data_IF_395836596634
#
_entry.id   IF_395836596634
#
_cell.length_a   1.000
_cell.length_b   1.000
_cell.length_c   1.000
_cell.angle_alpha   90.00
_cell.angle_beta   90.00
_cell.angle_gamma   90.00
#
_symmetry.space_group_name_H-M   'P 1'
#
loop_
_entity.id
_entity.type
_entity.pdbx_description
1 polymer ?
#
# COMPACT_ATOMS: atom_id res chain seq x y z
N UNK A 1 -10.39 11.02 -22.12
CA UNK A 1 -9.36 10.22 -22.07
C UNK A 1 -9.87 9.43 -21.08
N UNK A 2 -9.36 7.90 -21.16
CA UNK A 2 -10.04 6.55 -19.85
C UNK A 2 -8.91 7.75 -18.84
N UNK A 3 -9.12 7.92 -17.57
CA UNK A 3 -8.96 7.70 -16.29
C UNK A 3 -8.54 6.78 -15.74
N UNK A 4 -7.00 6.16 -14.90
CA UNK A 4 -6.76 4.82 -14.68
C UNK A 4 -5.92 5.16 -13.21
N UNK A 5 -6.25 4.75 -12.08
CA UNK A 5 -5.36 5.10 -11.15
C UNK A 5 -5.09 4.33 -10.04
N UNK A 6 -3.92 3.92 -9.27
CA UNK A 6 -4.04 3.51 -8.01
C UNK A 6 -3.60 4.23 -6.65
N UNK A 7 -4.93 3.91 -5.60
CA UNK A 7 -5.05 3.89 -4.62
C UNK A 7 -4.41 3.24 -3.97
N UNK A 8 -3.83 3.78 -2.71
CA UNK A 8 -3.22 3.66 -1.67
C UNK A 8 -3.90 4.10 -0.54
N UNK A 9 -4.56 3.08 0.38
CA UNK A 9 -4.82 3.18 2.29
C UNK A 9 -4.40 2.56 2.78
N UNK A 10 -4.14 2.97 3.96
CA UNK A 10 -3.40 3.04 4.85
C UNK A 10 -3.93 2.24 5.61
N UNK A 11 -3.19 1.41 6.74
CA UNK A 11 -3.92 0.64 8.16
C UNK A 11 -4.51 1.18 8.97
N UNK A 12 -4.12 3.18 9.37
CA UNK A 12 -5.13 3.73 9.96
C UNK A 12 -6.49 4.17 9.12
N UNK A 13 -6.42 3.94 7.95
CA UNK A 13 -7.39 4.41 7.33
C UNK A 13 -8.65 3.57 7.21
N UNK A 14 -7.96 2.09 7.29
CA UNK A 14 -9.00 0.62 7.40
C UNK A 14 -8.92 0.36 9.16
N UNK A 15 -9.07 1.54 10.28
CA UNK A 15 -8.53 1.05 11.55
C UNK A 15 -9.83 0.18 11.78
N UNK A 16 -10.95 0.34 11.73
CA UNK A 16 -12.12 -0.81 12.12
C UNK A 16 -13.11 -0.96 10.67
N UNK A 17 -14.08 -1.80 11.39
CA UNK A 17 -14.64 -2.24 10.29
C UNK A 17 -16.05 -1.04 9.88
N UNK A 18 -16.04 -0.11 10.50
CA UNK A 18 -17.09 0.98 10.35
C UNK A 18 -15.97 2.16 9.34
N UNK A 19 -14.74 2.31 9.50
CA UNK A 19 -13.81 2.80 8.56
C UNK A 19 -13.46 1.97 7.49
N UNK A 20 -13.49 0.85 7.10
CA UNK A 20 -13.39 -0.13 6.02
C UNK A 20 -14.33 0.43 5.17
N UNK A 21 -15.82 0.04 5.79
CA UNK A 21 -16.81 0.46 4.81
C UNK A 21 -16.74 2.07 4.31
N UNK A 22 -16.58 2.90 5.40
CA UNK A 22 -16.19 4.11 4.85
C UNK A 22 -15.19 4.49 3.84
N UNK A 23 -14.25 3.73 3.85
CA UNK A 23 -13.08 3.69 2.63
C UNK A 23 -13.86 2.93 1.32
N UNK A 24 -14.94 1.68 1.29
CA UNK A 24 -15.03 1.22 0.61
C UNK A 24 -16.37 1.82 -0.24
N UNK A 25 -17.34 3.16 0.63
CA UNK A 25 -18.32 3.70 0.25
C UNK A 25 -17.36 4.91 -0.72
N UNK A 26 -16.35 5.43 -0.44
CA UNK A 26 -15.42 6.35 -0.79
C UNK A 26 -15.05 6.11 -2.59
N UNK A 27 -14.38 4.99 -2.25
CA UNK A 27 -13.97 4.11 -3.43
C UNK A 27 -15.15 3.55 -4.63
N UNK A 28 -16.44 3.59 -3.76
CA UNK A 28 -17.48 3.35 -4.86
C UNK A 28 -18.19 4.75 -5.46
N UNK A 29 -18.18 5.50 -4.73
CA UNK A 29 -18.36 6.57 -4.92
C UNK A 29 -17.52 6.99 -6.67
N UNK A 30 -16.16 6.83 -6.08
CA UNK A 30 -15.36 7.45 -7.43
C UNK A 30 -15.40 6.30 -8.93
N UNK A 31 -15.81 5.03 -8.48
CA UNK A 31 -15.82 4.06 -9.85
C UNK A 31 -16.51 4.68 -11.01
N UNK A 32 -17.31 5.56 -11.13
CA UNK A 32 -17.52 5.92 -12.12
C UNK A 32 -16.66 7.39 -13.09
N UNK A 33 -15.63 7.49 -12.46
CA UNK A 33 -14.98 8.95 -12.77
C UNK A 33 -13.46 8.00 -13.25
N UNK A 34 -13.56 6.68 -13.04
CA UNK A 34 -12.02 6.01 -13.52
C UNK A 34 -12.54 4.45 -14.22
N UNK A 35 -12.02 4.34 -15.65
CA UNK A 35 -12.38 2.99 -16.18
C UNK A 35 -11.36 1.98 -15.29
N UNK A 36 -10.36 1.88 -15.11
CA UNK A 36 -9.64 0.55 -14.28
C UNK A 36 -8.91 1.52 -13.07
N UNK A 37 -9.21 0.92 -11.87
CA UNK A 37 -8.89 1.36 -10.42
C UNK A 37 -7.95 -0.25 -9.70
N UNK A 38 -7.08 0.26 -9.12
CA UNK A 38 -6.03 -0.41 -8.59
C UNK A 38 -5.75 0.03 -6.89
N UNK A 39 -6.40 -0.61 -6.05
CA UNK A 39 -6.45 -0.25 -4.88
C UNK A 39 -5.54 -1.14 -3.30
N UNK A 40 -4.55 -0.90 -3.02
CA UNK A 40 -3.48 -1.47 -2.49
C UNK A 40 -3.73 -0.88 -0.82
N UNK A 41 -3.73 -1.81 -0.23
CA UNK A 41 -4.12 -2.24 1.39
C UNK A 41 -2.87 -2.53 2.10
N UNK A 42 -2.85 -1.32 3.48
CA UNK A 42 -2.14 -1.59 4.28
C UNK A 42 -2.67 -2.86 5.27
N UNK A 43 -2.52 -2.91 6.50
CA UNK A 43 -2.33 -4.02 7.11
C UNK A 43 -3.42 -3.40 8.45
N UNK A 44 -4.53 -3.31 8.44
CA UNK A 44 -6.09 -2.98 9.10
C UNK A 44 -5.50 -2.76 10.93
N UNK A 45 -5.81 -1.72 10.94
CA UNK A 45 -5.54 -0.67 12.47
C UNK A 45 -4.12 -1.17 13.25
N UNK A 46 -4.08 -1.96 14.26
CA UNK A 46 -3.05 -1.84 15.09
C UNK A 46 -2.37 -3.22 14.50
N UNK A 47 -3.08 -4.07 13.97
CA UNK A 47 -2.98 -5.52 13.89
C UNK A 47 -1.51 -5.81 13.51
N UNK A 48 -0.34 -5.14 12.61
CA UNK A 48 0.69 -5.56 12.45
C UNK A 48 2.08 -6.16 14.09
N UNK A 49 1.25 -4.88 14.89
CA UNK A 49 1.67 -4.75 16.29
C UNK A 49 1.17 -5.84 17.48
N UNK A 50 -0.14 -6.02 17.00
CA UNK A 50 -1.08 -7.23 17.25
C UNK A 50 -0.59 -8.71 16.79
N UNK A 51 -0.20 -8.80 15.94
CA UNK A 51 0.72 -10.03 15.24
C UNK A 51 1.81 -10.05 15.62
N UNK A 52 2.76 -9.20 15.81
CA UNK A 52 4.41 -9.15 16.18
C UNK A 52 3.71 -9.83 18.18
N UNK A 53 3.37 -9.16 18.91
CA UNK A 53 3.21 -9.51 19.89
C UNK A 53 2.49 -10.92 20.16
N UNK A 54 1.70 -11.53 19.15
CA UNK A 54 1.59 -12.68 19.65
C UNK A 54 2.46 -13.69 18.80
N UNK A 55 3.29 -13.49 18.35
CA UNK A 55 4.53 -14.30 17.76
C UNK A 55 5.11 -13.95 18.55
N UNK A 56 5.39 -13.47 19.25
CA UNK A 56 6.56 -13.35 20.99
C UNK A 56 5.72 -13.97 21.82
N UNK A 57 4.63 -13.97 22.06
CA UNK A 57 3.87 -14.76 22.84
C UNK A 57 4.05 -16.86 22.24
N UNK A 58 3.89 -16.88 21.09
CA UNK A 58 4.22 -18.01 20.69
C UNK A 58 5.39 -18.75 20.84
N UNK A 59 6.53 -17.43 20.76
CA UNK A 59 8.15 -18.37 21.03
C UNK A 59 9.24 -17.20 21.29
N UNK A 60 9.66 -17.16 21.91
CA UNK A 60 11.13 -16.22 22.02
C UNK A 60 12.13 -16.33 20.83
N UNK A 61 12.22 -17.31 20.14
CA UNK A 61 13.21 -16.65 18.84
C UNK A 61 12.52 -17.07 17.54
N UNK A 62 11.81 -15.80 16.72
CA UNK A 62 10.72 -16.10 16.41
C UNK A 62 11.19 -16.01 15.04
N UNK A 63 11.52 -17.52 13.81
CA UNK A 63 11.78 -17.16 12.82
C UNK A 63 11.40 -16.30 11.94
N UNK A 64 12.32 -15.52 11.10
CA UNK A 64 12.04 -14.22 10.08
C UNK A 64 11.09 -14.81 8.93
N UNK A 65 11.03 -15.86 8.15
CA UNK A 65 10.45 -16.55 7.82
C UNK A 65 8.82 -16.68 8.33
N UNK A 66 8.63 -17.05 9.36
CA UNK A 66 7.33 -17.21 9.63
C UNK A 66 6.38 -15.93 10.28
N UNK A 67 7.64 -15.38 10.61
CA UNK A 67 7.14 -13.50 11.02
C UNK A 67 6.88 -12.84 10.24
N UNK A 68 7.35 -13.24 8.59
CA UNK A 68 7.00 -12.03 7.29
C UNK A 68 5.82 -13.19 7.20
N UNK A 69 5.76 -14.36 6.93
CA UNK A 69 4.59 -15.03 6.67
C UNK A 69 3.48 -14.34 8.18
N UNK A 70 3.06 -14.49 8.87
CA UNK A 70 2.34 -14.03 9.67
C UNK A 70 1.33 -12.11 9.29
N UNK A 71 2.98 -11.61 8.95
CA UNK A 71 2.67 -10.25 9.16
C UNK A 71 2.05 -10.13 7.23
N UNK A 72 2.00 -10.97 6.73
CA UNK A 72 1.56 -10.83 5.30
C UNK A 72 -0.44 -11.47 5.41
N UNK A 73 -0.12 -11.99 6.27
CA UNK A 73 -1.84 -12.75 6.64
C UNK A 73 -2.54 -11.48 7.11
N UNK A 74 -2.18 -10.47 7.87
CA UNK A 74 -3.04 -8.98 8.20
C UNK A 74 -3.37 -8.19 6.96
N UNK A 75 -2.16 -8.06 6.24
CA UNK A 75 -2.24 -7.54 4.93
C UNK A 75 -3.52 -8.11 3.80
N UNK A 76 -3.59 -9.55 3.42
CA UNK A 76 -4.49 -9.94 3.06
C UNK A 76 -5.82 -10.27 3.76
N UNK A 77 -6.32 -10.16 5.05
CA UNK A 77 -7.65 -9.90 5.69
C UNK A 77 -7.81 -8.85 4.82
N UNK A 78 -7.16 -7.97 5.20
CA UNK A 78 -7.62 -6.31 4.91
C UNK A 78 -7.63 -5.85 3.60
N UNK A 79 -7.20 -6.48 2.49
CA UNK A 79 -7.60 -7.14 1.40
C UNK A 79 -9.19 -7.61 1.23
N UNK A 80 -9.27 -8.64 1.38
CA UNK A 80 -10.24 -9.62 1.52
C UNK A 80 -11.51 -8.59 1.57
N UNK A 81 -11.51 -8.45 3.25
CA UNK A 81 -12.53 -7.75 3.57
C UNK A 81 -13.03 -6.44 2.68
N UNK A 82 -12.09 -5.38 2.22
CA UNK A 82 -12.05 -4.35 1.78
C UNK A 82 -12.76 -4.83 -0.24
N UNK A 83 -12.22 -6.06 -0.46
CA UNK A 83 -13.58 -6.74 -1.59
C UNK A 83 -14.53 -7.05 -1.24
N UNK A 84 -14.87 -7.71 -0.14
CA UNK A 84 -16.31 -7.83 0.51
C UNK A 84 -17.22 -6.92 0.66
N UNK A 85 -16.71 -5.22 1.01
CA UNK A 85 -17.53 -4.78 1.67
C UNK A 85 -17.74 -3.78 0.20
N UNK A 86 -17.02 -3.90 -1.02
CA UNK A 86 -16.90 -3.40 -2.57
C UNK A 86 -18.28 -4.17 -3.42
N UNK A 87 -18.18 -5.32 -3.18
CA UNK A 87 -18.81 -6.13 -3.33
C UNK A 87 -20.24 -6.08 -2.76
N UNK A 88 -20.58 -5.99 -1.55
CA UNK A 88 -21.72 -5.24 -0.86
C UNK A 88 -22.85 -3.99 -1.24
N UNK A 89 -21.64 -3.67 -1.78
CA UNK A 89 -21.84 -1.67 -2.48
C UNK A 89 -22.20 -1.94 -3.56
N UNK A 90 -22.50 -3.57 -4.66
CA UNK A 90 -22.55 -2.86 -5.74
C UNK A 90 -21.43 -3.18 -6.86
N UNK A 91 -20.00 -2.99 -6.50
CA UNK A 91 -18.88 -2.62 -6.72
C UNK A 91 -18.21 -4.14 -7.18
N UNK A 92 -17.80 -4.44 -8.53
CA UNK A 92 -17.11 -5.72 -8.44
C UNK A 92 -15.79 -5.71 -7.88
N UNK A 93 -15.13 -6.13 -7.09
CA UNK A 93 -13.96 -6.58 -6.79
C UNK A 93 -12.87 -7.49 -6.04
N UNK A 94 -12.03 -8.16 -7.01
CA UNK A 94 -10.94 -9.09 -6.62
C UNK A 94 -10.07 -8.51 -5.98
N UNK A 95 -9.91 -9.42 -4.64
CA UNK A 95 -8.73 -9.36 -3.77
C UNK A 95 -7.41 -10.12 -4.28
N UNK A 96 -6.63 -9.91 -4.06
CA UNK A 96 -5.12 -10.25 -4.42
C UNK A 96 -4.30 -10.67 -3.46
N UNK A 97 -3.46 -11.39 -3.31
CA UNK A 97 -1.79 -11.32 -2.21
C UNK A 97 -0.81 -10.98 -3.21
N UNK A 98 -0.20 -9.69 -2.82
CA UNK A 98 0.96 -9.40 -3.24
C UNK A 98 2.48 -10.51 -4.03
N UNK A 99 2.08 -11.80 -3.17
CA UNK A 99 2.93 -13.34 -3.42
C UNK A 99 3.17 -14.22 -4.11
N UNK A 100 1.83 -13.94 -5.17
CA UNK A 100 1.73 -14.86 -6.06
C UNK A 100 2.45 -14.27 -7.47
N UNK A 101 4.21 -14.52 -7.10
CA UNK A 101 4.65 -14.10 -8.69
C UNK A 101 4.10 -12.24 -8.84
N UNK A 102 3.66 -11.51 -7.90
CA UNK A 102 3.20 -10.31 -8.79
C UNK A 102 4.47 -9.43 -8.37
N UNK A 103 4.92 -9.45 -7.01
CA UNK A 103 6.31 -8.85 -6.52
C UNK A 103 7.44 -9.35 -6.51
N UNK A 104 8.60 -9.86 -6.75
CA UNK A 104 10.04 -10.22 -6.59
C UNK A 104 10.57 -9.49 -6.29
N UNK A 105 10.82 -9.31 -4.89
CA UNK A 105 11.67 -8.85 -4.15
C UNK A 105 13.32 -9.64 -3.61
N UNK A 106 14.02 -8.80 -3.43
CA UNK A 106 15.78 -9.25 -3.00
C UNK A 106 16.04 -8.60 -1.46
N UNK A 107 16.25 -9.75 -1.16
CA UNK A 107 17.10 -9.39 -0.03
C UNK A 107 18.33 -8.17 -0.03
N UNK A 108 18.31 -6.84 0.07
CA UNK A 108 19.50 -6.27 0.05
C UNK A 108 20.48 -5.86 1.09
N UNK A 109 22.10 -6.42 0.75
CA UNK A 109 22.88 -7.27 1.67
C UNK A 109 23.55 -5.72 3.09
N UNK A 110 22.78 -4.84 2.94
CA UNK A 110 23.20 -3.42 3.79
C UNK A 110 22.15 -2.97 4.28
N UNK A 111 21.09 -3.67 4.01
CA UNK A 111 19.56 -3.02 4.61
C UNK A 111 18.91 -4.12 5.05
N UNK A 112 18.06 -3.71 6.54
CA UNK A 112 17.17 -4.98 6.70
C UNK A 112 15.88 -5.56 5.55
N UNK A 113 15.60 -4.64 5.04
CA UNK A 113 14.49 -4.58 3.99
C UNK A 113 14.87 -5.27 2.37
N UNK A 114 13.91 -5.96 1.98
CA UNK A 114 14.03 -6.07 0.77
C UNK A 114 13.53 -5.07 -0.35
N UNK A 115 14.21 -5.24 -1.22
CA UNK A 115 13.88 -4.26 -2.86
C UNK A 115 13.30 -4.82 -3.97
N UNK A 116 12.26 -4.31 -4.37
CA UNK A 116 11.60 -4.50 -5.69
C UNK A 116 12.50 -4.79 -7.21
N UNK A 117 12.73 -5.80 -7.23
CA UNK A 117 13.46 -5.75 -8.33
C UNK A 117 12.39 -6.08 -9.65
N UNK A 118 11.31 -6.74 -9.40
CA UNK A 118 10.01 -6.93 -10.31
C UNK A 118 8.24 -7.27 -10.15
N UNK A 119 7.67 -6.36 -11.07
CA UNK A 119 6.66 -6.37 -10.41
C UNK A 119 5.65 -7.14 -11.12
N UNK A 120 5.54 -8.26 -11.23
CA UNK A 120 4.23 -9.01 -12.09
C UNK A 120 3.16 -8.41 -12.14
N UNK A 121 2.17 -8.14 -12.93
CA UNK A 121 0.94 -7.23 -12.70
C UNK A 121 -0.15 -8.16 -13.71
N UNK A 122 0.50 -9.49 -14.24
CA UNK A 122 -0.29 -10.09 -15.24
C UNK A 122 -2.03 -10.37 -14.24
N UNK A 123 -2.06 -10.83 -13.06
CA UNK A 123 -3.17 -10.94 -12.17
C UNK A 123 -3.68 -9.81 -12.35
N UNK A 124 -3.04 -8.45 -11.90
CA UNK A 124 -4.10 -7.14 -11.93
C UNK A 124 -4.53 -7.21 -13.35
N UNK A 125 -3.76 -6.58 -14.61
CA UNK A 125 -4.09 -6.73 -15.37
C UNK A 125 -5.66 -7.85 -15.47
N UNK A 126 -5.30 -9.06 -15.54
CA UNK A 126 -6.99 -9.43 -15.56
C UNK A 126 -8.10 -9.31 -14.68
N UNK A 127 -7.57 -9.23 -13.61
CA UNK A 127 -8.90 -8.06 -12.87
C UNK A 127 -9.69 -7.33 -13.22
N UNK A 128 -8.64 -5.85 -13.51
CA UNK A 128 -8.81 -4.84 -14.22
C UNK A 128 -9.71 -5.20 -15.79
N UNK A 129 -9.36 -5.98 -16.64
CA UNK A 129 -9.54 -5.77 -18.12
C UNK A 129 -11.19 -6.77 -17.93
N UNK A 130 -11.62 -7.50 -16.70
CA UNK A 130 -13.02 -8.17 -16.03
C UNK A 130 -13.40 -6.79 -15.75
N UNK A 131 -13.77 -5.92 -16.05
CA UNK A 131 -14.28 -4.44 -15.24
C UNK A 131 -13.98 -4.65 -13.61
N UNK A 132 -13.44 -5.58 -13.08
CA UNK A 132 -13.24 -5.69 -11.53
C UNK A 132 -12.64 -4.34 -10.85
N UNK A 133 -12.57 -4.13 -9.85
CA UNK A 133 -11.64 -3.09 -8.56
C UNK A 133 -10.38 -4.18 -8.47
N UNK A 134 -9.39 -4.54 -9.19
CA UNK A 134 -8.20 -5.14 -7.88
C UNK A 134 -7.60 -3.97 -6.95
N UNK A 135 -8.03 -5.24 -5.76
CA UNK A 135 -7.86 -4.90 -4.00
C UNK A 135 -6.49 -5.82 -3.80
N UNK A 136 -5.63 -5.10 -3.48
CA UNK A 136 -4.23 -5.78 -3.69
C UNK A 136 -3.12 -5.49 -2.25
N UNK A 137 -3.28 -6.72 -1.42
CA UNK A 137 -2.49 -6.86 0.18
C UNK A 137 -1.03 -6.10 -0.57
N UNK A 138 -0.38 -5.19 0.19
CA UNK A 138 0.59 -4.55 0.24
C UNK A 138 1.37 -5.12 0.89
N UNK A 139 2.75 -4.50 1.18
CA UNK A 139 4.14 -4.76 1.89
C UNK A 139 4.83 -6.37 1.60
N UNK A 140 3.62 -7.16 1.12
CA UNK A 140 4.28 -8.69 0.58
C UNK A 140 4.96 -8.72 -0.69
N UNK A 141 6.78 -9.50 -1.00
CA UNK A 141 6.50 -9.91 -1.84
C UNK A 141 7.14 -11.65 -2.02
N UNK A 142 7.48 -12.06 -3.09
CA UNK A 142 8.51 -13.22 -3.25
C UNK A 142 9.64 -13.00 -3.17
N UNK A 143 10.37 -13.66 -2.53
CA UNK A 143 12.14 -14.02 -3.11
C UNK A 143 12.51 -15.27 -3.80
N UNK A 144 13.26 -15.34 -4.30
CA UNK A 144 13.87 -16.20 -5.20
C UNK A 144 13.39 -18.06 -5.12
N UNK A 145 13.42 -18.53 -3.71
CA UNK A 145 12.78 -19.77 -3.14
C UNK A 145 11.30 -19.44 -2.96
N UNK A 146 10.70 -18.74 -3.30
CA UNK A 146 9.26 -18.77 -3.55
C UNK A 146 9.06 -18.53 -1.78
N UNK A 147 9.74 -17.93 -0.88
CA UNK A 147 9.02 -17.53 0.13
C UNK A 147 8.70 -16.08 -0.13
N UNK A 148 7.59 -16.04 1.09
CA UNK A 148 6.76 -14.61 1.40
C UNK A 148 8.02 -13.73 1.99
N UNK A 149 8.62 -12.72 1.79
CA UNK A 149 9.02 -11.74 2.12
C UNK A 149 8.81 -10.46 2.19
N UNK A 150 8.89 -9.29 3.66
CA UNK A 150 8.33 -8.13 4.00
C UNK A 150 9.03 -7.22 3.02
N UNK A 151 8.60 -6.16 2.56
CA UNK A 151 9.44 -4.82 2.09
C UNK A 151 9.40 -3.67 2.91
N UNK A 152 9.87 -4.55 4.53
CA UNK A 152 9.64 -3.45 5.67
C UNK A 152 8.38 -2.40 5.66
N UNK A 153 9.12 -1.30 6.60
CA UNK A 153 8.13 -0.13 6.69
C UNK A 153 7.71 0.45 5.31
N UNK A 154 6.40 0.74 5.27
CA UNK A 154 5.89 1.48 4.57
C UNK A 154 6.15 0.45 2.95
N UNK A 155 6.11 -1.08 3.14
CA UNK A 155 6.01 -1.53 1.86
C UNK A 155 4.90 -1.52 1.04
N UNK A 156 3.84 -1.65 1.42
CA UNK A 156 2.61 -1.24 1.06
C UNK A 156 2.57 0.17 -0.28
N UNK A 157 3.33 1.31 0.26
CA UNK A 157 3.56 2.57 -0.62
C UNK A 157 4.36 2.06 -1.73
N UNK A 158 5.28 1.06 -1.84
CA UNK A 158 6.38 1.00 -2.48
C UNK A 158 5.30 -0.25 -4.09
N UNK A 159 4.74 -0.97 -2.71
CA UNK A 159 3.88 -1.76 -3.88
C UNK A 159 2.71 -1.14 -4.65
N UNK A 160 2.09 0.33 -3.88
CA UNK A 160 1.12 0.94 -4.97
C UNK A 160 2.19 1.81 -6.29
N UNK A 161 3.46 2.23 -5.86
CA UNK A 161 3.96 3.16 -6.88
C UNK A 161 4.58 2.70 -7.96
N UNK A 162 4.52 1.30 -7.43
CA UNK A 162 5.33 -0.19 -8.75
C UNK A 162 4.42 -0.51 -9.49
N UNK A 163 2.78 -0.68 -8.88
CA UNK A 163 2.66 -0.99 -10.01
C UNK A 163 1.78 -0.03 -10.49
N UNK A 164 1.59 1.55 -10.23
CA UNK A 164 1.59 2.54 -10.93
C UNK A 164 2.43 3.04 -11.72
N UNK A 165 4.12 2.77 -11.60
CA UNK A 165 5.12 2.72 -12.34
C UNK A 165 4.72 1.66 -13.65
N UNK A 166 4.16 0.67 -13.49
CA UNK A 166 4.09 -0.56 -14.58
C UNK A 166 3.39 -0.19 -15.52
N UNK A 167 1.97 0.71 -14.50
CA UNK A 167 0.87 0.66 -16.14
C UNK A 167 1.21 2.14 -16.13
N UNK A 168 2.35 3.19 -15.53
CA UNK A 168 2.00 4.75 -16.52
C UNK A 168 0.62 5.35 -15.73
N UNK A 169 0.53 5.22 -14.78
CA UNK A 169 -0.48 5.52 -13.81
C UNK A 169 -0.09 6.87 -12.86
N UNK A 170 -0.96 7.54 -11.87
CA UNK A 170 -1.15 8.03 -11.81
C UNK A 170 -1.59 7.42 -9.93
N UNK A 171 -0.62 7.66 -8.89
CA UNK A 171 -0.88 6.85 -7.24
C UNK A 171 -1.18 7.96 -6.40
N UNK A 172 -2.08 7.81 -5.81
CA UNK A 172 -3.13 8.14 -4.89
C UNK A 172 -2.63 8.01 -3.46
N UNK A 173 -2.29 8.70 -2.36
CA UNK A 173 -2.19 7.96 -1.12
C UNK A 173 -3.13 8.70 0.03
N UNK A 174 -4.31 7.86 0.57
CA UNK A 174 -5.32 8.29 1.50
C UNK A 174 -4.52 7.72 3.28
N UNK A 175 -4.79 9.11 3.76
CA UNK A 175 -3.59 8.88 4.93
C UNK A 175 -5.34 9.56 6.16
N UNK A 176 -4.59 9.10 7.30
CA UNK A 176 -5.90 10.28 8.29
C UNK A 176 -5.68 11.47 8.23
N UNK A 177 -4.09 12.14 7.68
CA UNK A 177 -4.04 13.72 7.44
C UNK A 177 -4.82 14.11 6.18
N UNK A 178 -5.05 15.26 6.03
CA UNK A 178 -6.08 15.71 4.53
C UNK A 178 -5.21 16.30 3.86
N UNK A 179 -3.72 16.42 3.97
CA UNK A 179 -2.82 16.66 3.03
C UNK A 179 -1.34 16.90 3.59
N UNK A 180 -0.52 16.98 3.20
CA UNK A 180 0.96 17.37 3.28
C UNK A 180 0.82 18.83 3.89
N UNK A 181 1.48 19.13 4.53
CA UNK A 181 1.64 20.99 5.52
C UNK A 181 3.57 20.67 5.75
N UNK A 182 3.16 22.49 5.60
CA UNK A 182 4.78 22.94 5.62
C UNK A 182 4.93 22.90 7.31
N UNK A 183 4.27 22.20 8.19
CA UNK A 183 4.93 21.90 9.73
C UNK A 183 3.80 20.98 10.32
N UNK A 184 3.89 20.14 11.31
CA UNK A 184 3.29 19.21 11.83
C UNK A 184 2.04 20.69 12.53
N UNK A 185 0.72 20.19 12.34
CA UNK A 185 -0.57 21.22 12.43
C UNK A 185 -0.86 20.86 13.93
N UNK A 186 -0.45 19.90 14.56
CA UNK A 186 -1.01 19.67 15.93
C UNK A 186 0.73 20.52 17.22
N UNK A 187 1.33 20.66 16.25
CA UNK A 187 2.53 21.56 16.87
C UNK A 187 2.82 22.84 16.49
N UNK A 188 1.93 23.21 15.57
CA UNK A 188 2.89 24.57 14.76
C UNK A 188 0.93 24.65 14.14
N UNK A 189 0.30 25.10 14.57
CA UNK A 189 -0.97 26.07 14.30
C UNK A 189 -1.44 26.51 12.84
N UNK A 190 -0.31 27.19 12.59
CA UNK A 190 -0.35 28.07 11.64
C UNK A 190 0.69 27.27 10.23
N UNK A 191 0.41 26.07 10.37
CA UNK A 191 1.14 24.98 9.67
C UNK A 191 0.18 25.77 8.05
N UNK A 192 0.83 25.59 6.89
CA UNK A 192 -0.09 25.56 5.59
C UNK A 192 -0.08 24.20 5.08
N UNK A 193 -1.18 24.09 4.49
CA UNK A 193 -1.08 23.02 3.33
C UNK A 193 -0.29 23.25 1.77
N UNK A 194 0.66 22.04 1.38
CA UNK A 194 1.41 22.09 0.48
C UNK A 194 0.65 21.77 -0.75
N UNK A 195 -0.02 22.10 -1.51
CA UNK A 195 -0.51 21.99 -2.83
C UNK A 195 0.17 21.16 -3.90
N UNK A 196 1.42 21.27 -3.75
CA UNK A 196 2.13 20.60 -4.85
C UNK A 196 4.03 20.76 -3.99
N UNK A 197 4.77 20.04 -4.65
CA UNK A 197 5.69 19.61 -3.85
C UNK A 197 6.58 18.88 -5.07
N UNK A 198 8.18 18.68 -5.29
CA UNK A 198 9.31 18.36 -5.99
C UNK A 198 9.49 16.66 -5.16
N UNK A 199 9.75 15.79 -6.10
CA UNK A 199 9.87 14.37 -5.01
C UNK A 199 11.36 14.83 -4.33
N UNK A 200 12.29 15.48 -5.08
CA UNK A 200 13.40 16.18 -4.22
C UNK A 200 13.25 16.75 -2.80
N UNK A 201 12.13 17.47 -2.76
CA UNK A 201 11.68 18.53 -1.15
C UNK A 201 11.07 17.53 -0.53
N UNK A 202 9.92 16.38 -1.31
CA UNK A 202 9.24 15.41 -0.61
C UNK A 202 10.41 14.26 0.05
N UNK A 203 11.04 13.76 -0.63
CA UNK A 203 12.13 12.79 0.26
C UNK A 203 12.94 13.81 0.95
N UNK A 204 13.67 15.17 0.85
CA UNK A 204 14.26 15.39 2.01
C UNK A 204 12.96 15.63 3.91
N UNK A 205 11.76 15.91 3.22
CA UNK A 205 10.59 15.87 4.05
C UNK A 205 10.22 14.61 4.34
N UNK A 206 10.51 13.26 4.00
CA UNK A 206 10.19 12.29 4.51
C UNK A 206 11.61 11.52 5.77
N UNK A 207 12.54 11.79 5.15
CA UNK A 207 14.22 11.85 5.81
C UNK A 207 14.39 12.29 6.97
N UNK A 208 13.34 13.48 7.21
CA UNK A 208 13.44 14.52 8.29
C UNK A 208 11.97 14.24 9.14
N UNK A 209 11.18 13.07 8.55
CA UNK A 209 10.30 12.63 9.74
C UNK A 209 8.87 12.94 9.48
N UNK A 210 8.57 12.94 8.60
CA UNK A 210 7.06 13.06 7.13
C UNK A 210 6.79 11.93 7.36
N UNK A 211 6.02 11.27 8.47
CA UNK A 211 5.77 9.82 8.11
C UNK A 211 4.21 9.45 7.06
N UNK A 212 4.18 10.35 6.22
CA UNK A 212 2.86 10.46 5.38
C UNK A 212 3.41 9.15 4.19
N UNK A 213 4.24 9.09 3.09
CA UNK A 213 4.64 8.19 2.03
C UNK A 213 5.92 7.79 2.69
N UNK A 214 6.49 6.72 1.70
CA UNK A 214 7.80 6.01 2.45
C UNK A 214 8.94 6.59 1.75
N UNK A 215 10.46 7.20 1.97
CA UNK A 215 11.05 7.75 1.02
C UNK A 215 11.27 6.73 -0.10
N UNK A 216 11.24 5.69 0.03
CA UNK A 216 11.92 4.49 -1.42
C UNK A 216 10.61 4.41 -1.97
N UNK A 217 9.34 4.84 -1.68
CA UNK A 217 8.31 5.42 -3.09
C UNK A 217 8.34 5.79 -3.46
N UNK A 218 8.86 7.36 -2.92
CA UNK A 218 8.98 8.73 -3.35
C UNK A 218 10.08 8.44 -4.39
N UNK A 219 11.35 7.36 -4.10
CA UNK A 219 12.08 7.61 -4.85
C UNK A 219 11.84 6.72 -6.54
N UNK A 220 10.93 5.37 -5.89
CA UNK A 220 10.23 4.80 -7.15
C UNK A 220 9.70 5.69 -8.02
N UNK A 221 9.01 6.73 -7.07
CA UNK A 221 8.20 7.58 -8.23
C UNK A 221 9.08 8.33 -8.77
N UNK A 222 10.22 9.02 -8.86
CA UNK A 222 10.66 10.01 -9.10
C UNK A 222 11.26 8.92 -10.43
N UNK A 223 11.82 7.96 -10.23
CA UNK A 223 12.60 6.84 -11.29
C UNK A 223 11.78 6.80 -12.18
N UNK A 224 10.72 6.96 -11.99
CA UNK A 224 9.43 6.45 -13.76
C UNK A 224 8.61 7.47 -13.52
N UNK A 225 8.40 8.63 -12.93
CA UNK A 225 7.78 9.57 -13.66
C UNK A 225 6.70 9.63 -13.34
N UNK A 226 6.17 8.63 -11.66
CA UNK A 226 5.38 8.53 -11.38
C UNK A 226 4.34 9.72 -10.52
N UNK A 227 3.23 10.48 -10.54
CA UNK A 227 2.91 11.54 -10.02
C UNK A 227 1.97 10.78 -8.92
N UNK A 228 2.06 11.33 -7.62
CA UNK A 228 1.83 11.08 -6.30
C UNK A 228 0.89 11.83 -5.84
#
# INVERSE_FOLDING_TARGET
MTINIVQKYNGRSLYSMKKLREVAAHIASLRGQYENMVIVVGNMGQSTGDLIAMAKEAGQDIPKRELEVLLAAGEQQSASLLAIALSDMGVEAESMMGCKREIVAHPYFADEYANVKEINTERVQEIISAGKVAVVAGFQGIDETKDIIDLGRGGSDITAVGIAAHFGWDCEFYTTAECMYTADPQMYPEARPIKAITYEEMMEMTNLGADKVETRAVELAKKYNVKL
#
